data_IF_359355493052
#
_entry.id   IF_359355493052
#
_cell.length_a   1.000
_cell.length_b   1.000
_cell.length_c   1.000
_cell.angle_alpha   90.00
_cell.angle_beta   90.00
_cell.angle_gamma   90.00
#
_symmetry.space_group_name_H-M   'P 1'
#
loop_
_entity.id
_entity.type
_entity.pdbx_description
1 polymer ?
#
# COMPACT_ATOMS: atom_id res chain seq x y z
N UNK A 1 -6.52 -16.10 23.73
CA UNK A 1 -7.57 -15.07 23.70
C UNK A 1 -7.28 -13.51 23.53
N UNK A 2 -8.64 -13.15 23.41
CA UNK A 2 -8.30 -11.16 22.74
C UNK A 2 -7.50 -10.80 23.27
N UNK A 3 -7.08 -11.15 24.77
CA UNK A 3 -5.69 -10.06 24.81
C UNK A 3 -4.68 -10.32 24.65
N UNK A 4 -4.32 -11.61 23.68
CA UNK A 4 -2.74 -11.93 23.03
C UNK A 4 -3.05 -11.13 22.06
N UNK A 5 -3.87 -10.63 21.19
CA UNK A 5 -3.98 -9.79 19.63
C UNK A 5 -4.44 -8.53 20.26
N UNK A 6 -4.41 -7.82 21.08
CA UNK A 6 -4.31 -6.73 21.79
C UNK A 6 -3.03 -6.39 21.72
N UNK A 7 -2.06 -7.13 22.76
CA UNK A 7 -1.01 -6.94 23.08
C UNK A 7 0.68 -7.39 21.85
N UNK A 8 -0.14 -8.25 20.31
CA UNK A 8 1.08 -7.96 19.70
C UNK A 8 0.28 -6.91 18.51
N UNK A 9 -0.69 -6.68 18.74
CA UNK A 9 -1.25 -5.32 18.10
C UNK A 9 -0.84 -3.73 18.77
N UNK A 10 -0.21 -3.89 19.75
CA UNK A 10 0.42 -2.49 20.72
C UNK A 10 1.81 -2.74 20.18
N UNK A 11 2.60 -4.17 20.03
CA UNK A 11 4.03 -4.24 19.89
C UNK A 11 3.88 -3.47 18.60
N UNK A 12 3.09 -4.14 17.68
CA UNK A 12 3.14 -3.32 16.03
C UNK A 12 2.99 -2.24 16.02
N UNK A 13 2.47 -1.64 16.79
CA UNK A 13 2.10 0.30 16.59
C UNK A 13 2.93 0.49 16.78
N UNK A 14 3.86 0.16 18.53
CA UNK A 14 5.34 1.00 19.32
C UNK A 14 6.25 0.77 18.40
N UNK A 15 6.45 -0.79 17.23
CA UNK A 15 7.56 -1.04 16.49
C UNK A 15 7.32 0.22 15.18
N UNK A 16 6.26 -0.06 14.66
CA UNK A 16 6.33 1.44 13.74
C UNK A 16 6.42 3.27 13.87
N UNK A 17 5.33 2.92 15.09
CA UNK A 17 6.10 4.24 15.25
C UNK A 17 7.69 4.54 16.02
N UNK A 18 8.04 3.67 16.73
CA UNK A 18 9.50 3.57 16.47
C UNK A 18 10.37 3.71 15.54
N UNK A 19 9.94 2.91 14.46
CA UNK A 19 10.65 3.43 12.81
C UNK A 19 10.48 4.14 12.02
N UNK A 20 9.11 4.86 12.26
CA UNK A 20 8.74 6.31 11.95
C UNK A 20 9.68 7.32 12.15
N UNK A 21 9.25 7.67 13.53
CA UNK A 21 10.26 8.82 14.43
C UNK A 21 11.76 8.45 14.28
N UNK A 22 11.99 7.04 13.69
CA UNK A 22 13.45 6.59 13.79
C UNK A 22 13.70 7.95 12.31
N UNK A 23 13.05 7.14 10.89
CA UNK A 23 12.86 7.55 9.70
C UNK A 23 13.07 8.68 9.68
N UNK A 24 12.20 9.78 10.33
CA UNK A 24 12.39 11.39 10.31
C UNK A 24 13.43 11.74 10.82
N UNK A 25 14.24 11.30 11.84
CA UNK A 25 15.32 11.50 12.51
C UNK A 25 16.71 11.14 11.38
N UNK A 26 16.47 10.58 10.44
CA UNK A 26 17.42 10.45 9.39
C UNK A 26 17.03 10.93 8.10
N UNK A 27 15.58 11.42 8.05
CA UNK A 27 15.33 11.97 6.68
C UNK A 27 15.14 13.58 6.90
N UNK A 28 16.04 14.23 8.54
CA UNK A 28 16.65 15.79 8.38
C UNK A 28 17.50 16.16 7.60
N UNK A 29 18.50 15.43 6.90
CA UNK A 29 19.88 15.47 5.93
C UNK A 29 18.42 16.36 4.99
N UNK A 30 19.49 17.72 4.43
CA UNK A 30 18.51 18.84 3.70
C UNK A 30 18.94 17.72 2.41
N UNK A 31 17.60 17.98 1.82
CA UNK A 31 18.01 17.25 -0.10
C UNK A 31 18.33 18.29 -0.75
N UNK A 32 19.32 19.16 -0.19
CA UNK A 32 20.43 20.51 -0.94
C UNK A 32 21.42 19.76 -1.35
N UNK A 33 21.62 18.82 -1.82
CA UNK A 33 22.82 17.95 -2.81
C UNK A 33 22.19 17.49 -3.31
N UNK A 34 22.19 18.22 -4.68
CA UNK A 34 22.29 18.10 -5.90
C UNK A 34 22.61 16.49 -6.20
N UNK A 35 21.54 16.20 -7.10
CA UNK A 35 21.76 14.56 -7.56
C UNK A 35 23.32 14.26 -7.78
N UNK A 36 24.44 14.18 -7.29
CA UNK A 36 25.32 13.68 -7.73
C UNK A 36 24.85 12.01 -8.12
N UNK A 37 24.52 12.11 -9.53
CA UNK A 37 24.47 10.99 -10.31
C UNK A 37 25.00 9.81 -9.66
N UNK A 38 24.96 9.25 -9.17
CA UNK A 38 25.67 7.93 -7.99
C UNK A 38 25.74 6.57 -9.30
N UNK A 39 26.64 7.18 -9.91
CA UNK A 39 27.19 5.87 -11.23
C UNK A 39 27.49 4.60 -10.01
N UNK A 40 26.47 4.15 -10.27
CA UNK A 40 27.07 2.80 -9.60
C UNK A 40 27.65 1.94 -10.45
N UNK A 41 28.96 2.22 -9.31
CA UNK A 41 30.35 1.65 -10.19
C UNK A 41 30.04 0.16 -9.73
N UNK A 42 30.02 -0.52 -10.61
CA UNK A 42 30.19 -2.40 -10.43
C UNK A 42 31.34 -2.48 -10.03
N UNK A 43 31.63 -3.46 -8.36
CA UNK A 43 32.50 -3.73 -8.15
C UNK A 43 33.45 -4.48 -8.92
N UNK A 44 34.59 -4.01 -9.54
CA UNK A 44 36.09 -4.84 -10.39
C UNK A 44 36.23 -6.12 -9.49
N UNK A 45 35.60 -6.81 -8.53
CA UNK A 45 35.66 -7.76 -8.03
C UNK A 45 34.83 -8.90 -8.29
N UNK A 46 34.78 -10.33 -9.32
CA UNK A 46 34.36 -11.25 -9.52
C UNK A 46 33.41 -11.56 -8.27
N UNK A 47 34.32 -12.16 -7.44
CA UNK A 47 33.90 -12.76 -6.06
C UNK A 47 32.83 -11.47 -5.23
N UNK A 48 32.50 -10.54 -5.82
CA UNK A 48 31.51 -9.21 -5.42
C UNK A 48 30.52 -9.30 -5.98
N UNK A 49 30.52 -9.59 -7.41
CA UNK A 49 29.49 -9.63 -8.31
C UNK A 49 29.00 -11.02 -8.03
N UNK A 50 29.14 -11.80 -7.91
CA UNK A 50 28.75 -13.08 -6.93
C UNK A 50 28.15 -12.76 -5.78
N UNK A 51 28.76 -12.47 -4.67
CA UNK A 51 28.21 -12.39 -3.45
C UNK A 51 26.41 -11.53 -3.91
N UNK A 52 26.40 -10.28 -4.88
CA UNK A 52 25.42 -9.49 -4.58
C UNK A 52 24.10 -10.31 -5.48
N UNK A 53 24.70 -11.30 -6.51
CA UNK A 53 23.33 -11.41 -7.53
C UNK A 53 23.34 -12.32 -6.65
N UNK A 54 23.74 -13.54 -5.74
CA UNK A 54 23.30 -14.66 -4.76
C UNK A 54 22.43 -14.12 -3.99
N UNK A 55 22.73 -12.75 -2.93
CA UNK A 55 21.72 -12.10 -2.20
C UNK A 55 20.90 -11.71 -3.16
N UNK A 56 20.59 -11.09 -4.26
CA UNK A 56 19.48 -10.61 -4.71
C UNK A 56 18.49 -11.71 -5.43
N UNK A 57 18.99 -13.13 -5.60
CA UNK A 57 18.55 -14.15 -5.98
C UNK A 57 18.16 -15.28 -4.84
N UNK A 58 18.64 -14.98 -3.44
CA UNK A 58 18.06 -15.39 -2.27
C UNK A 58 17.14 -14.69 -1.94
N UNK A 59 16.95 -13.28 -2.24
CA UNK A 59 15.85 -12.54 -1.35
C UNK A 59 13.99 -13.00 -2.42
N UNK A 60 14.68 -12.60 -3.48
CA UNK A 60 13.73 -13.17 -5.06
C UNK A 60 12.67 -14.23 -4.32
N UNK A 61 14.07 -15.60 -4.42
CA UNK A 61 13.39 -16.69 -4.53
C UNK A 61 12.43 -16.64 -2.77
N UNK A 62 12.90 -16.09 -1.73
CA UNK A 62 12.04 -16.09 -0.31
C UNK A 62 10.89 -15.37 -0.69
N UNK A 63 10.99 -14.62 -1.48
CA UNK A 63 9.93 -13.58 -1.78
C UNK A 63 9.00 -14.26 -2.99
N UNK A 64 9.01 -14.89 -4.11
CA UNK A 64 8.26 -15.20 -4.45
C UNK A 64 8.34 -17.00 -4.24
N UNK A 65 9.03 -17.36 -3.32
CA UNK A 65 8.73 -19.01 -2.51
C UNK A 65 7.08 -19.28 -2.50
N UNK A 66 6.15 -18.22 -1.44
CA UNK A 66 4.90 -18.18 -1.09
C UNK A 66 3.84 -18.41 -2.71
N UNK A 67 4.35 -17.26 -3.26
CA UNK A 67 3.62 -17.75 -4.67
C UNK A 67 3.87 -18.61 -5.57
N UNK A 68 4.83 -18.97 -5.30
CA UNK A 68 5.25 -20.65 -6.24
C UNK A 68 4.05 -21.77 -5.81
N UNK A 69 4.50 -22.05 -4.36
CA UNK A 69 3.79 -22.46 -3.15
C UNK A 69 2.49 -22.67 -3.68
N UNK A 70 1.25 -21.46 -3.87
CA UNK A 70 0.05 -21.23 -3.84
C UNK A 70 -0.27 -21.64 -5.51
N UNK A 71 0.98 -21.31 -6.72
CA UNK A 71 0.29 -22.06 -7.88
C UNK A 71 0.78 -23.22 -7.80
N UNK A 72 1.82 -23.97 -7.47
CA UNK A 72 2.17 -25.54 -7.23
C UNK A 72 0.96 -26.19 -6.87
N UNK A 73 0.29 -25.78 -6.05
CA UNK A 73 -0.70 -26.58 -4.78
C UNK A 73 -2.44 -26.23 -5.55
N UNK A 74 -2.14 -25.17 -6.17
CA UNK A 74 -3.59 -25.25 -7.32
C UNK A 74 -3.52 -25.57 -8.35
N UNK A 75 -2.10 -26.10 -9.37
CA UNK A 75 -2.32 -26.55 -10.25
C UNK A 75 -1.66 -28.01 -10.12
N UNK A 76 -1.81 -28.28 -8.71
CA UNK A 76 -1.55 -29.65 -8.41
C UNK A 76 -2.88 -30.15 -7.95
N UNK A 77 -3.77 -29.45 -7.44
CA UNK A 77 -5.27 -29.99 -7.25
C UNK A 77 -5.71 -31.42 -8.53
N UNK A 78 -6.57 -32.24 -7.91
CA UNK A 78 -7.13 -33.26 -8.48
C UNK A 78 -8.25 -32.91 -9.41
N UNK A 79 -9.25 -31.59 -8.67
CA UNK A 79 -10.58 -31.77 -9.10
C UNK A 79 -10.18 -29.95 -9.83
N UNK A 80 -9.39 -29.37 -9.78
CA UNK A 80 -8.84 -28.40 -10.87
C UNK A 80 -9.86 -28.20 -12.15
N UNK A 81 -10.02 -28.47 -13.01
CA UNK A 81 -11.02 -28.92 -14.26
C UNK A 81 -12.40 -29.00 -13.47
N UNK A 82 -12.85 -29.51 -12.49
CA UNK A 82 -14.19 -29.69 -11.85
C UNK A 82 -14.37 -28.49 -11.48
N UNK A 83 -13.52 -27.64 -11.13
CA UNK A 83 -13.65 -26.10 -10.34
C UNK A 83 -14.23 -24.89 -11.48
N UNK A 84 -13.59 -25.17 -12.95
CA UNK A 84 -13.82 -24.47 -13.48
C UNK A 84 -15.30 -24.54 -13.84
N UNK A 85 -15.70 -25.63 -14.19
CA UNK A 85 -17.32 -25.56 -14.30
C UNK A 85 -18.43 -25.14 -13.54
N UNK A 86 -17.60 -24.57 -12.50
CA UNK A 86 -18.26 -24.17 -11.24
C UNK A 86 -18.63 -22.63 -11.92
N UNK A 87 -20.08 -22.45 -12.06
CA UNK A 87 -20.73 -21.26 -12.32
C UNK A 87 -20.06 -19.78 -10.45
N UNK A 88 -20.21 -20.22 -9.38
CA UNK A 88 -19.67 -19.55 -8.82
C UNK A 88 -18.02 -18.82 -8.81
N UNK A 89 -17.33 -19.75 -9.35
CA UNK A 89 -15.99 -19.56 -9.63
C UNK A 89 -16.21 -18.30 -10.89
N UNK A 90 -16.62 -18.38 -11.37
CA UNK A 90 -16.86 -17.18 -12.66
C UNK A 90 -17.80 -15.70 -12.24
N UNK A 91 -18.26 -15.75 -11.32
CA UNK A 91 -19.14 -15.00 -10.17
C UNK A 91 -18.29 -14.52 -9.50
N UNK A 92 -17.31 -15.17 -8.76
CA UNK A 92 -16.47 -14.74 -7.83
C UNK A 92 -14.97 -14.18 -8.95
N UNK A 93 -14.82 -14.47 -10.13
CA UNK A 93 -13.99 -13.74 -10.50
C UNK A 93 -14.62 -12.10 -11.40
N UNK A 94 -15.96 -12.65 -11.85
CA UNK A 94 -16.26 -11.39 -12.07
C UNK A 94 -16.36 -10.38 -10.78
N UNK A 95 -17.04 -10.59 -9.69
CA UNK A 95 -16.55 -9.33 -9.37
C UNK A 95 -15.09 -9.24 -8.47
N UNK A 96 -14.59 -9.94 -8.66
CA UNK A 96 -12.93 -9.51 -8.14
C UNK A 96 -12.72 -8.48 -9.32
N UNK A 97 -12.54 -8.81 -10.91
CA UNK A 97 -12.62 -7.76 -11.96
C UNK A 97 -12.89 -6.58 -12.09
N UNK A 98 -14.34 -6.24 -11.30
CA UNK A 98 -14.86 -5.22 -11.35
C UNK A 98 -14.40 -4.21 -10.04
N UNK A 99 -14.38 -4.99 -9.14
CA UNK A 99 -13.77 -4.30 -7.56
C UNK A 99 -12.18 -3.71 -7.54
N UNK A 100 -11.72 -4.53 -8.19
CA UNK A 100 -10.25 -4.23 -8.41
C UNK A 100 -10.21 -2.58 -9.01
N UNK A 101 -10.64 -2.92 -10.37
CA UNK A 101 -10.66 -1.20 -11.26
C UNK A 101 -11.29 -0.02 -10.34
N UNK A 102 -12.51 -0.79 -9.73
CA UNK A 102 -13.19 0.50 -8.99
C UNK A 102 -12.80 0.77 -7.90
N UNK A 103 -11.91 -0.14 -6.90
CA UNK A 103 -10.86 0.57 -5.94
C UNK A 103 -9.50 1.28 -6.40
N UNK A 104 -9.00 0.98 -7.28
CA UNK A 104 -8.20 1.94 -8.07
C UNK A 104 -8.22 2.82 -8.45
N UNK A 105 -9.05 3.27 -9.22
CA UNK A 105 -9.98 4.60 -9.80
C UNK A 105 -10.07 5.78 -8.48
N UNK A 106 -10.97 4.61 -7.93
CA UNK A 106 -11.27 5.87 -6.40
C UNK A 106 -10.35 6.11 -5.45
N UNK A 107 -9.40 5.23 -5.16
CA UNK A 107 -7.73 5.58 -4.35
C UNK A 107 -7.21 6.66 -5.40
N UNK A 108 -6.92 6.36 -6.69
CA UNK A 108 -6.45 7.19 -7.49
C UNK A 108 -6.74 8.88 -7.54
N UNK A 109 -8.49 8.85 -7.75
CA UNK A 109 -8.70 10.55 -7.23
C UNK A 109 -9.11 10.96 -6.15
N UNK A 110 -9.49 10.04 -4.94
CA UNK A 110 -8.93 10.23 -3.58
C UNK A 110 -7.42 11.19 -3.44
N UNK A 111 -6.73 9.94 -3.74
CA UNK A 111 -5.10 10.88 -3.63
C UNK A 111 -5.06 11.78 -4.37
N UNK A 112 -4.77 11.93 -5.72
CA UNK A 112 -4.77 13.09 -6.64
C UNK A 112 -6.06 13.98 -5.92
N UNK A 113 -7.08 14.08 -5.38
CA UNK A 113 -7.97 15.49 -4.99
C UNK A 113 -7.40 15.75 -3.18
N UNK A 114 -6.40 15.13 -2.76
CA UNK A 114 -5.93 15.31 -1.15
C UNK A 114 -4.56 15.94 -1.78
N UNK A 115 -3.80 15.66 -2.20
CA UNK A 115 -2.64 16.06 -2.85
C UNK A 115 -3.18 17.99 -3.51
N UNK A 116 -4.43 17.88 -4.49
CA UNK A 116 -4.76 18.98 -4.87
C UNK A 116 -4.81 19.85 -3.82
N UNK A 117 -5.79 19.73 -2.59
CA UNK A 117 -6.12 20.36 -1.43
C UNK A 117 -5.31 20.32 -0.83
N UNK A 118 -4.09 19.48 -0.57
CA UNK A 118 -2.84 19.91 0.51
C UNK A 118 -1.96 21.06 -0.65
N UNK A 119 -1.82 21.27 -1.67
CA UNK A 119 -1.49 22.45 -2.63
C UNK A 119 -2.40 23.54 -2.25
N UNK A 120 -3.14 23.26 -2.42
CA UNK A 120 -4.05 24.79 -2.19
C UNK A 120 -4.00 25.27 -1.23
N UNK A 121 -3.96 24.68 0.01
CA UNK A 121 -3.92 25.16 1.04
C UNK A 121 -2.27 25.80 1.48
N UNK A 122 -1.32 25.10 1.00
CA UNK A 122 0.17 25.73 1.22
C UNK A 122 0.24 27.14 0.13
N UNK A 123 -0.81 27.40 -0.74
CA UNK A 123 -1.00 28.48 -1.50
C UNK A 123 -1.99 29.88 -0.77
N UNK A 124 -2.39 29.04 0.51
CA UNK A 124 -3.49 29.81 1.14
C UNK A 124 -2.55 30.01 2.56
N UNK A 125 -0.82 29.99 2.38
CA UNK A 125 -0.81 30.22 3.52
C UNK A 125 -0.70 29.36 4.78
N UNK A 126 -1.52 28.32 4.63
CA UNK A 126 -1.72 27.36 5.39
C UNK A 126 -0.96 25.98 5.38
N UNK A 127 0.45 25.87 5.49
CA UNK A 127 1.65 24.94 5.47
C UNK A 127 0.82 23.97 6.85
N UNK A 128 0.67 23.79 8.00
CA UNK A 128 0.35 22.96 8.71
C UNK A 128 -1.02 22.58 8.35
N UNK A 129 -1.87 23.06 7.95
CA UNK A 129 -3.38 22.02 7.36
C UNK A 129 -2.81 21.25 6.54
N UNK A 130 -1.90 21.58 5.65
CA UNK A 130 -1.55 20.68 4.53
C UNK A 130 -0.86 19.58 4.62
N UNK A 131 -0.07 19.78 5.69
CA UNK A 131 0.83 18.60 6.14
C UNK A 131 -0.16 17.51 6.72
N UNK A 132 -1.25 18.24 7.66
CA UNK A 132 -1.73 17.48 8.57
C UNK A 132 -3.03 16.50 7.49
N UNK A 133 -3.15 17.28 6.13
CA UNK A 133 -4.14 16.14 5.53
C UNK A 133 -3.20 14.93 4.95
N UNK A 134 -2.07 15.34 4.40
CA UNK A 134 -1.12 14.20 3.83
C UNK A 134 -1.04 13.37 4.87
N UNK A 135 -0.67 13.69 5.93
CA UNK A 135 -0.59 13.01 7.26
C UNK A 135 -1.27 11.55 7.64
N UNK A 136 -2.41 12.41 7.84
CA UNK A 136 -3.71 11.61 7.69
C UNK A 136 -3.95 10.48 6.99
N UNK A 137 -3.99 11.39 5.48
CA UNK A 137 -3.89 9.98 4.51
C UNK A 137 -2.93 8.82 4.52
N UNK A 138 -1.85 9.31 5.04
CA UNK A 138 -0.30 8.35 5.25
C UNK A 138 -0.90 7.37 6.62
N UNK A 139 -1.53 7.97 7.44
CA UNK A 139 -1.83 6.91 8.42
C UNK A 139 -2.78 6.10 8.27
N UNK A 140 -3.75 6.18 7.34
CA UNK A 140 -4.31 4.93 7.37
C UNK A 140 -3.35 3.76 7.07
N UNK A 141 -2.15 3.42 6.56
CA UNK A 141 -1.25 2.37 6.62
C UNK A 141 -1.09 2.25 8.08
N UNK A 142 -1.33 2.51 8.83
CA UNK A 142 -1.31 2.28 10.31
C UNK A 142 -2.37 1.07 10.75
N UNK A 143 -3.26 1.65 10.08
CA UNK A 143 -4.88 0.82 10.85
C UNK A 143 -4.53 -0.52 9.84
N UNK A 144 -4.51 -1.53 10.40
CA UNK A 144 -4.87 -3.12 9.96
C UNK A 144 -6.29 -3.30 9.06
N UNK A 145 -6.00 -3.63 7.47
CA UNK A 145 -7.53 -2.97 6.80
C UNK A 145 -8.65 -4.13 7.15
N UNK A 146 -8.46 -5.34 7.94
CA UNK A 146 -9.28 -5.49 8.25
C UNK A 146 -10.17 -5.13 9.77
N UNK A 147 -9.44 -4.19 10.29
CA UNK A 147 -9.88 -3.51 11.89
C UNK A 147 -10.90 -1.97 11.00
N UNK A 148 -10.48 -1.72 9.55
CA UNK A 148 -10.99 -0.54 8.93
C UNK A 148 -12.35 -1.49 8.27
N UNK A 149 -12.45 -2.78 7.84
CA UNK A 149 -13.35 -3.68 7.13
C UNK A 149 -14.35 -3.82 7.88
N UNK A 150 -14.07 -4.35 9.83
CA UNK A 150 -14.82 -4.53 10.44
C UNK A 150 -15.83 -3.12 10.94
N UNK A 151 -14.63 -2.36 11.18
CA UNK A 151 -15.31 -0.99 11.81
C UNK A 151 -16.54 -0.50 10.18
N UNK A 152 -16.36 -0.16 8.93
CA UNK A 152 -17.51 -0.17 8.40
C UNK A 152 -18.09 -0.94 8.06
N UNK A 153 -18.15 -2.20 8.35
CA UNK A 153 -19.33 -3.23 8.43
C UNK A 153 -20.00 -2.87 9.83
N UNK A 154 -19.72 -2.67 10.88
CA UNK A 154 -20.23 -2.32 12.30
C UNK A 154 -21.16 -1.22 11.78
N UNK A 155 -20.53 -0.33 10.77
CA UNK A 155 -20.94 1.29 11.03
C UNK A 155 -22.10 1.06 10.14
N UNK A 156 -22.46 0.26 8.82
CA UNK A 156 -23.31 0.32 8.00
C UNK A 156 -24.44 -0.56 8.39
N UNK A 157 -24.02 -1.86 9.59
CA UNK A 157 -24.83 -2.74 10.21
C UNK A 157 -26.18 -2.68 9.98
N UNK A 158 -26.94 -1.90 10.31
CA UNK A 158 -28.39 -1.23 10.50
C UNK A 158 -28.92 -0.40 9.04
N UNK A 159 -28.32 -0.64 7.90
CA UNK A 159 -28.77 -0.23 6.34
C UNK A 159 -28.99 -1.86 5.93
N UNK A 160 -30.28 -1.98 5.11
CA UNK A 160 -30.04 -3.21 4.76
C UNK A 160 -29.08 -3.71 3.75
N UNK A 161 -28.19 -4.86 3.61
CA UNK A 161 -27.23 -4.99 3.24
C UNK A 161 -27.91 -6.17 1.76
N UNK A 162 -28.09 -5.42 0.87
CA UNK A 162 -27.98 -6.10 -0.74
C UNK A 162 -26.55 -6.26 -0.58
N UNK A 163 -26.65 -7.28 -2.30
CA UNK A 163 -24.99 -7.34 -2.86
C UNK A 163 -24.47 -6.22 -3.23
N UNK A 164 -25.01 -5.23 -4.00
CA UNK A 164 -24.23 -3.99 -4.37
C UNK A 164 -24.16 -2.92 -2.70
N UNK A 165 -24.12 -3.22 -1.77
CA UNK A 165 -23.97 -2.71 -0.42
C UNK A 165 -22.33 -3.05 -0.35
N UNK A 166 -22.46 -4.40 -0.28
CA UNK A 166 -21.23 -4.82 0.25
C UNK A 166 -20.14 -4.94 -0.76
N UNK A 167 -20.09 -4.73 -2.19
CA UNK A 167 -19.85 -4.35 -3.23
C UNK A 167 -18.72 -2.95 -2.74
N UNK A 168 -19.51 -1.80 -2.55
CA UNK A 168 -19.27 -0.40 -2.32
C UNK A 168 -18.44 -0.47 -1.17
N UNK A 169 -18.89 -1.00 0.09
CA UNK A 169 -17.83 -1.06 1.12
C UNK A 169 -16.64 -1.86 0.91
N UNK A 170 -16.55 -2.69 0.62
CA UNK A 170 -15.50 -3.75 -0.24
C UNK A 170 -14.37 -2.75 -0.96
N UNK A 171 -15.13 -2.28 -2.19
CA UNK A 171 -14.23 -1.27 -3.04
C UNK A 171 -13.15 0.48 -1.82
N UNK A 172 -14.30 0.73 -1.08
CA UNK A 172 -13.75 1.60 -0.28
C UNK A 172 -12.74 1.18 0.99
N UNK A 173 -12.92 -0.04 1.58
CA UNK A 173 -11.94 -0.65 2.19
C UNK A 173 -10.55 -0.43 1.23
N UNK A 174 -10.54 -1.24 0.04
CA UNK A 174 -9.52 -1.33 -0.69
C UNK A 174 -8.94 0.00 -1.29
N UNK A 175 -9.88 0.88 -1.68
CA UNK A 175 -9.12 2.14 -2.01
C UNK A 175 -8.80 2.64 -0.64
N UNK A 176 -8.93 2.69 0.41
CA UNK A 176 -8.45 3.52 1.65
C UNK A 176 -6.73 3.08 1.87
N UNK A 177 -7.21 1.15 1.35
CA UNK A 177 -5.71 0.77 2.07
C UNK A 177 -4.35 1.02 0.69
N UNK A 178 -5.42 1.57 -0.10
CA UNK A 178 -4.40 1.83 -1.70
C UNK A 178 -3.87 3.29 -1.38
N UNK A 179 -4.61 3.97 -0.59
CA UNK A 179 -4.21 5.25 -0.93
C UNK A 179 -2.78 5.83 -0.62
N UNK A 180 -2.54 4.96 0.43
CA UNK A 180 -0.96 5.99 1.21
C UNK A 180 -0.03 5.45 0.02
N UNK A 181 -0.10 4.71 -0.62
CA UNK A 181 0.87 4.18 -2.11
C UNK A 181 0.14 5.37 -3.09
N UNK A 182 -0.88 5.77 -3.09
CA UNK A 182 -1.08 6.37 -4.47
C UNK A 182 -0.29 7.86 -3.83
N UNK A 183 -0.76 8.50 -2.69
CA UNK A 183 -0.22 9.64 -2.04
C UNK A 183 1.23 9.95 -2.71
N UNK A 184 2.22 8.83 -2.04
CA UNK A 184 3.51 8.46 -2.51
C UNK A 184 4.05 8.71 -3.57
N UNK A 185 3.15 7.88 -4.70
CA UNK A 185 3.89 8.33 -6.09
C UNK A 185 3.42 9.34 -6.71
N UNK A 186 2.39 9.68 -6.18
CA UNK A 186 1.81 10.96 -7.28
C UNK A 186 2.19 12.20 -6.82
N UNK A 187 2.42 12.26 -5.20
CA UNK A 187 3.42 13.73 -4.85
C UNK A 187 4.78 13.81 -5.22
N UNK A 188 5.80 12.68 -5.68
CA UNK A 188 6.52 12.62 -6.32
C UNK A 188 6.91 13.74 -7.59
N UNK A 189 6.27 13.22 -8.54
CA UNK A 189 5.86 14.19 -10.01
C UNK A 189 5.54 15.34 -9.89
N UNK A 190 4.55 15.57 -8.75
CA UNK A 190 3.80 16.97 -8.42
C UNK A 190 4.81 17.70 -7.86
N UNK A 191 5.48 17.43 -7.20
CA UNK A 191 6.55 18.62 -6.42
C UNK A 191 7.59 18.91 -7.45
N UNK A 192 7.73 20.42 -7.88
CA UNK A 192 8.25 21.14 -8.67
C UNK A 192 9.71 21.16 -8.49
N UNK A 193 10.41 20.17 -9.42
CA UNK A 193 11.91 20.49 -9.46
C UNK A 193 12.50 21.96 -9.03
N UNK A 194 13.01 22.52 -7.45
CA UNK A 194 12.82 23.63 -7.65
C UNK A 194 14.47 23.97 -9.05
N UNK A 195 14.23 24.34 -9.68
CA UNK A 195 16.00 24.93 -10.59
C UNK A 195 16.00 25.84 -10.25
N UNK A 196 16.43 26.37 -8.83
CA UNK A 196 17.42 27.43 -8.77
C UNK A 196 18.50 27.48 -9.45
N UNK A 197 18.57 28.40 -10.75
CA UNK A 197 19.22 29.13 -11.45
C UNK A 197 20.38 29.85 -11.05
#
# INVERSE_FOLDING_TARGET
GLGDVYKRQLVQFAFCFALFSLSQYWATAPETQISQRYRWVLPSSSAVKFGHVFVLFSVCLFILSPLFNIVFQGLSATQLFGYWQNPQLWKALAYSLTMAPTAGILSVLSGFFLLLLSRQLQWLYHPKLAHLILTGGMMILAIPTIVLAVGLFLWLQDIDFSAGHLFVVVSVCNALAALPFVIKILNTPMNPVSYTH
#
